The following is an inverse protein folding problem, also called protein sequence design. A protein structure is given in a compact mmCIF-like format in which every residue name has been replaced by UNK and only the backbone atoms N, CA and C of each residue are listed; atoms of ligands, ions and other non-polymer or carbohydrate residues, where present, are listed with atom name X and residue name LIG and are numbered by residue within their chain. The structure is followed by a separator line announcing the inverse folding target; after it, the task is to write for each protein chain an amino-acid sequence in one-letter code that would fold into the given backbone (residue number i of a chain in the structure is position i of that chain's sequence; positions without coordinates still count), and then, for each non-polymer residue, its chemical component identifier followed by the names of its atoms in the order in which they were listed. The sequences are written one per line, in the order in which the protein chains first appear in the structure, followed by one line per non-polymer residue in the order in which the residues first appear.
data_IF_198498188099
#
_entry.id   IF_198498188099
#
_cell.length_a   1.000
_cell.length_b   1.000
_cell.length_c   1.000
_cell.angle_alpha   90.00
_cell.angle_beta   90.00
_cell.angle_gamma   90.00
#
_symmetry.space_group_name_H-M   'P 1'
#
loop_
_entity.id
_entity.type
_entity.pdbx_description
1 polymer ?
#
# COMPACT_ATOMS: atom_id res chain seq x y z
N UNK A 1 -12.95 -4.61 -22.76
CA UNK A 1 -11.65 -4.56 -22.26
C UNK A 1 -10.73 -3.64 -22.82
N UNK A 2 -10.24 -3.23 -21.44
CA UNK A 2 -9.22 -2.01 -21.97
C UNK A 2 -8.28 -2.24 -23.02
N UNK A 3 -8.24 -1.39 -24.32
CA UNK A 3 -7.05 -1.49 -25.04
C UNK A 3 -5.56 -1.38 -24.82
N UNK A 4 -4.58 -1.73 -24.87
CA UNK A 4 -3.56 -2.30 -24.77
C UNK A 4 -3.06 -0.85 -25.20
N UNK A 5 -1.83 0.09 -25.06
CA UNK A 5 -1.58 1.50 -24.71
C UNK A 5 -0.44 1.77 -24.72
N UNK A 6 0.43 2.10 -25.80
CA UNK A 6 2.02 2.44 -25.46
C UNK A 6 2.17 4.01 -25.37
N UNK A 7 1.81 4.85 -26.04
CA UNK A 7 1.82 5.98 -26.06
C UNK A 7 1.13 6.85 -24.99
N UNK A 8 0.94 6.59 -23.32
CA UNK A 8 0.71 7.45 -22.46
C UNK A 8 1.83 8.56 -22.04
N UNK A 9 1.63 9.70 -22.27
CA UNK A 9 2.57 10.65 -20.97
C UNK A 9 2.32 10.31 -19.63
N UNK A 10 3.29 9.85 -19.10
CA UNK A 10 3.26 9.32 -18.03
C UNK A 10 4.15 10.29 -16.59
N UNK A 11 4.90 11.18 -17.22
CA UNK A 11 5.44 12.35 -16.33
C UNK A 11 6.82 11.54 -15.49
N UNK A 12 6.62 9.85 -15.22
CA UNK A 12 7.43 9.05 -14.32
C UNK A 12 9.01 10.10 -14.66
N UNK A 13 9.72 9.78 -15.68
CA UNK A 13 10.76 10.26 -15.78
C UNK A 13 11.24 11.50 -15.38
N UNK A 14 10.19 12.93 -14.96
CA UNK A 14 10.44 13.95 -14.29
C UNK A 14 10.58 13.53 -12.71
N UNK A 15 9.32 12.52 -12.30
CA UNK A 15 9.31 12.62 -11.07
C UNK A 15 10.22 11.30 -10.34
N UNK A 16 10.82 10.90 -10.89
CA UNK A 16 11.73 9.74 -10.55
C UNK A 16 13.16 10.86 -9.94
N UNK A 17 13.47 12.16 -10.37
CA UNK A 17 14.33 12.67 -10.63
C UNK A 17 14.22 13.61 -8.91
N UNK A 18 12.72 13.66 -8.58
CA UNK A 18 12.49 14.26 -7.58
C UNK A 18 12.75 13.81 -6.62
N UNK A 19 13.31 14.55 -4.98
CA UNK A 19 14.11 14.08 -3.86
C UNK A 19 12.23 13.66 -3.30
N UNK A 20 12.10 12.50 -2.37
CA UNK A 20 11.33 11.78 -1.57
C UNK A 20 10.95 12.45 -0.21
N UNK A 21 10.35 13.93 0.38
CA UNK A 21 10.28 14.09 1.38
C UNK A 21 9.59 13.74 2.31
N UNK A 22 10.31 13.34 3.37
CA UNK A 22 9.97 12.74 5.07
C UNK A 22 8.95 13.71 4.84
N UNK A 23 7.18 13.53 5.06
CA UNK A 23 6.86 14.58 5.96
C UNK A 23 5.48 13.67 7.06
N UNK A 24 6.13 13.17 8.37
CA UNK A 24 6.05 11.89 9.11
C UNK A 24 5.28 12.90 10.59
N UNK A 25 5.04 14.30 10.54
CA UNK A 25 5.06 15.05 11.84
C UNK A 25 3.48 16.42 11.47
N UNK A 26 2.66 15.39 10.64
CA UNK A 26 1.60 16.00 10.65
C UNK A 26 1.19 16.26 11.59
N UNK A 27 0.56 17.94 11.98
CA UNK A 27 -0.08 18.42 13.42
C UNK A 27 -1.39 17.49 13.40
N UNK A 28 -2.06 17.34 12.18
CA UNK A 28 -3.43 16.41 12.66
C UNK A 28 -3.45 15.34 11.58
N UNK A 29 -4.02 14.72 11.97
CA UNK A 29 -4.57 13.56 11.61
C UNK A 29 -5.91 12.53 11.55
N UNK A 30 -6.49 12.67 10.23
CA UNK A 30 -7.84 12.85 9.75
C UNK A 30 -7.78 11.27 9.49
N UNK A 31 -8.74 10.29 10.06
CA UNK A 31 -9.24 8.70 9.93
C UNK A 31 -10.50 8.92 9.67
N UNK A 32 -10.64 8.56 8.33
CA UNK A 32 -12.40 8.15 7.97
C UNK A 32 -12.60 7.18 8.87
N UNK A 33 -14.21 6.97 9.25
CA UNK A 33 -14.71 6.15 9.85
C UNK A 33 -15.29 5.19 9.09
N UNK A 34 -15.57 5.92 7.88
CA UNK A 34 -16.11 4.65 7.07
C UNK A 34 -15.32 5.51 5.78
N UNK A 35 -15.32 4.47 4.47
CA UNK A 35 -15.12 4.48 2.68
C UNK A 35 -15.64 3.45 2.17
N UNK A 36 -15.60 3.38 0.61
CA UNK A 36 -16.15 2.94 -0.30
C UNK A 36 -16.65 1.54 -0.02
N UNK A 37 -15.35 0.80 0.52
CA UNK A 37 -15.88 -0.73 1.06
C UNK A 37 -16.26 -0.43 2.30
N UNK A 38 -16.32 0.28 2.77
CA UNK A 38 -16.56 0.01 4.54
C UNK A 38 -17.39 1.03 4.60
N UNK A 39 -18.87 0.97 4.55
CA UNK A 39 -20.08 1.84 4.40
C UNK A 39 -20.38 2.47 6.01
N UNK A 40 -19.84 1.13 6.84
CA UNK A 40 -20.21 1.04 8.63
C UNK A 40 -18.80 0.94 9.14
N UNK A 41 -18.66 1.89 10.47
CA UNK A 41 -17.61 1.96 10.95
C UNK A 41 -17.87 2.42 12.77
N UNK A 42 -16.76 2.20 13.07
CA UNK A 42 -17.41 2.48 14.43
C UNK A 42 -15.73 3.13 15.12
N UNK A 43 -15.58 3.49 16.83
CA UNK A 43 -14.15 3.80 17.04
C UNK A 43 -14.34 3.12 18.59
N UNK A 44 -13.22 2.79 18.98
CA UNK A 44 -13.09 2.40 20.34
C UNK A 44 -12.19 3.98 21.01
N UNK A 45 -12.44 4.69 21.02
CA UNK A 45 -11.80 5.59 21.90
C UNK A 45 -12.48 6.81 21.54
N UNK A 46 -12.47 7.77 22.77
CA UNK A 46 -13.29 8.69 23.15
C UNK A 46 -12.82 10.66 22.96
N UNK A 47 -13.10 11.84 22.82
CA UNK A 47 -12.49 12.56 22.81
C UNK A 47 -11.63 13.01 23.96
N UNK A 48 -10.54 13.65 24.14
CA UNK A 48 -9.74 14.21 25.51
C UNK A 48 -8.97 12.34 25.39
N UNK A 49 -9.08 11.44 25.22
CA UNK A 49 -8.46 10.29 25.49
C UNK A 49 -6.59 10.49 24.31
N UNK A 50 -6.09 10.00 24.90
CA UNK A 50 -4.33 9.79 24.26
C UNK A 50 -4.39 8.62 24.41
N UNK A 51 -3.82 8.60 22.85
CA UNK A 51 -3.25 7.42 22.17
C UNK A 51 -2.15 7.24 21.49
N UNK A 52 -1.45 6.18 21.60
CA UNK A 52 -0.48 5.34 21.06
C UNK A 52 -0.38 5.13 19.53
N UNK A 53 1.04 5.56 18.87
CA UNK A 53 1.14 5.01 17.84
C UNK A 53 1.01 3.80 17.35
N UNK A 54 0.51 3.18 16.39
CA UNK A 54 0.08 1.93 16.44
C UNK A 54 -1.60 0.99 17.36
N UNK A 55 -1.94 2.19 17.81
CA UNK A 55 -3.06 1.45 18.58
C UNK A 55 -3.87 1.42 17.61
N UNK A 56 -4.86 0.66 18.21
CA UNK A 56 -6.47 0.30 17.48
C UNK A 56 -7.63 1.53 18.30
N UNK A 57 -7.80 2.44 17.23
CA UNK A 57 -8.71 3.43 17.58
C UNK A 57 -10.30 3.44 17.06
N UNK A 58 -10.27 1.93 16.14
CA UNK A 58 -11.85 1.47 15.78
C UNK A 58 -11.68 0.81 14.21
N UNK A 59 -12.63 0.23 14.24
CA UNK A 59 -12.84 -0.55 12.95
C UNK A 59 -14.00 0.13 11.82
N UNK A 60 -13.51 -0.27 10.76
CA UNK A 60 -14.26 -0.18 9.64
C UNK A 60 -14.97 -1.54 9.04
N UNK A 61 -16.05 -1.76 8.97
CA UNK A 61 -17.11 -2.95 8.84
C UNK A 61 -17.82 -2.76 6.96
N UNK A 62 -17.19 -3.67 6.32
CA UNK A 62 -17.48 -3.92 5.03
C UNK A 62 -18.23 -5.26 4.80
N UNK A 63 -18.93 -5.36 3.55
CA UNK A 63 -19.85 -6.40 3.57
C UNK A 63 -19.61 -7.93 3.63
N UNK A 64 -18.32 -7.86 3.92
CA UNK A 64 -17.71 -9.58 4.63
C UNK A 64 -16.34 -9.72 5.61
N UNK A 65 -15.95 -8.23 5.59
CA UNK A 65 -14.71 -8.09 6.01
C UNK A 65 -14.71 -6.82 7.04
N UNK A 66 -13.58 -7.22 8.35
CA UNK A 66 -13.59 -5.59 9.15
C UNK A 66 -12.20 -5.09 8.39
N UNK A 67 -11.88 -3.91 8.91
CA UNK A 67 -10.81 -3.57 8.49
C UNK A 67 -10.22 -2.95 9.66
N UNK A 68 -9.79 -3.13 11.10
CA UNK A 68 -9.13 -1.91 12.21
C UNK A 68 -8.33 -0.48 11.58
N UNK A 69 -8.53 0.46 12.22
CA UNK A 69 -7.84 1.45 12.08
C UNK A 69 -7.11 1.74 12.97
N UNK A 70 -5.60 2.10 13.22
CA UNK A 70 -4.79 2.56 13.87
C UNK A 70 -4.68 3.88 14.27
N UNK A 71 -4.16 4.22 15.14
CA UNK A 71 -3.38 5.98 15.36
C UNK A 71 -1.99 5.59 14.39
N UNK A 72 -1.28 6.62 13.50
CA UNK A 72 -0.32 6.97 13.08
C UNK A 72 0.47 7.75 13.50
N UNK A 73 0.23 8.20 14.82
CA UNK A 73 1.07 9.64 15.33
C UNK A 73 0.77 8.62 17.16
N UNK A 74 1.60 9.10 17.94
CA UNK A 74 0.82 9.32 19.49
C UNK A 74 0.42 10.65 19.62
N UNK A 75 -0.99 10.96 20.61
CA UNK A 75 -1.37 12.23 20.62
C UNK A 75 -2.44 11.96 21.62
N UNK A 76 -3.55 13.06 21.09
CA UNK A 76 -5.04 13.47 21.97
C UNK A 76 -6.06 12.84 20.90
N UNK A 77 -7.03 13.00 20.76
CA UNK A 77 -8.30 12.47 20.32
C UNK A 77 -8.99 13.81 20.56
N UNK A 78 -9.54 14.24 19.50
CA UNK A 78 -9.98 15.80 19.07
C UNK A 78 -11.49 15.75 18.67
N UNK A 79 -12.03 14.38 18.76
CA UNK A 79 -13.31 14.36 18.59
C UNK A 79 -13.27 14.07 16.83
N UNK A 80 -14.40 14.86 16.02
CA UNK A 80 -14.99 14.55 14.75
C UNK A 80 -14.99 15.78 13.57
N UNK A 81 -14.68 15.51 12.09
CA UNK A 81 -14.83 16.44 11.66
C UNK A 81 -15.48 15.18 10.38
N UNK A 82 -16.03 16.35 9.24
CA UNK A 82 -16.33 15.91 7.84
C UNK A 82 -15.48 16.25 7.22
N UNK A 83 -14.41 15.38 6.29
CA UNK A 83 -13.74 15.44 5.22
C UNK A 83 -14.32 14.80 3.76
N UNK A 84 -13.87 15.28 3.03
CA UNK A 84 -13.48 14.51 1.60
C UNK A 84 -12.73 13.69 1.56
N UNK A 85 -13.36 12.27 1.63
CA UNK A 85 -12.49 10.74 1.58
C UNK A 85 -11.76 10.73 0.02
N UNK A 86 -11.18 9.70 -0.38
CA UNK A 86 -10.57 9.18 -1.51
C UNK A 86 -11.83 8.80 -2.73
N UNK A 87 -13.16 8.70 -2.20
CA UNK A 87 -14.33 8.91 -3.30
C UNK A 87 -15.19 9.93 -3.61
N UNK A 88 -14.51 11.08 -2.99
CA UNK A 88 -15.15 12.60 -2.89
C UNK A 88 -16.42 12.71 -2.01
N UNK A 89 -16.62 11.49 -1.49
CA UNK A 89 -17.61 11.58 -0.45
C UNK A 89 -17.40 12.68 0.91
N UNK A 90 -18.31 13.45 1.48
CA UNK A 90 -18.04 13.74 2.81
C UNK A 90 -18.10 12.83 4.08
N UNK A 91 -17.51 12.58 4.28
CA UNK A 91 -17.64 11.36 5.93
C UNK A 91 -16.85 11.87 6.83
N UNK A 92 -17.36 11.24 8.25
CA UNK A 92 -16.67 11.32 9.24
C UNK A 92 -15.45 10.82 9.53
N UNK A 93 -14.59 11.79 9.70
CA UNK A 93 -12.89 11.53 10.32
C UNK A 93 -12.95 11.88 11.83
N UNK A 94 -12.32 10.88 12.63
CA UNK A 94 -11.55 11.12 13.27
C UNK A 94 -10.17 11.34 13.66
N UNK A 95 -10.70 12.47 14.25
CA UNK A 95 -9.20 13.39 14.54
C UNK A 95 -8.34 13.16 15.67
N UNK A 96 -6.85 12.87 15.54
CA UNK A 96 -6.07 12.75 16.06
C UNK A 96 -4.80 13.73 16.15
N UNK A 97 -4.89 14.64 16.92
CA UNK A 97 -3.38 15.83 17.36
C UNK A 97 -2.53 15.11 18.00
N UNK A 98 -1.52 15.49 16.55
CA UNK A 98 -0.12 14.79 17.20
C UNK A 98 0.62 15.47 18.16
N UNK A 99 1.08 14.59 18.97
CA UNK A 99 2.11 15.32 20.09
C UNK A 99 4.10 15.47 19.64
N UNK A 100 3.87 14.79 18.81
CA UNK A 100 4.85 14.87 17.81
C UNK A 100 6.17 14.37 19.09
N UNK A 101 5.55 12.86 19.84
CA UNK A 101 6.87 12.28 20.72
C UNK A 101 7.08 10.68 20.01
N UNK A 102 5.36 10.15 19.25
CA UNK A 102 5.90 9.10 18.89
C UNK A 102 5.94 7.81 19.59
N UNK A 103 5.33 7.96 20.86
CA UNK A 103 5.07 7.00 21.64
C UNK A 103 4.74 5.23 20.82
N UNK A 104 5.00 4.60 20.88
CA UNK A 104 4.59 3.51 20.52
C UNK A 104 3.57 2.42 21.37
N UNK A 105 2.64 2.05 21.03
CA UNK A 105 1.73 1.24 21.81
C UNK A 105 2.96 -0.08 22.11
N UNK A 106 2.24 -0.58 23.05
CA UNK A 106 3.07 -2.14 23.76
C UNK A 106 2.44 -3.48 22.55
N UNK A 107 1.89 -3.16 21.72
CA UNK A 107 1.98 -3.72 21.01
C UNK A 107 2.64 -4.24 19.54
N UNK A 108 3.12 -3.09 19.32
CA UNK A 108 4.20 -2.74 18.35
C UNK A 108 5.48 -3.09 18.68
N UNK A 109 5.84 -4.24 18.23
CA UNK A 109 7.97 -4.78 18.61
C UNK A 109 8.04 -6.14 17.40
N UNK A 110 9.48 -6.00 17.52
CA UNK A 110 10.06 -6.77 16.70
C UNK A 110 9.78 -8.34 17.15
N UNK A 111 9.14 -9.43 15.96
CA UNK A 111 9.34 -10.30 16.46
C UNK A 111 10.73 -11.15 16.06
N UNK A 112 11.06 -11.87 16.92
CA UNK A 112 12.53 -12.94 16.80
C UNK A 112 12.25 -13.88 15.05
N UNK A 113 12.94 -14.40 14.87
CA UNK A 113 13.22 -15.17 13.48
C UNK A 113 12.49 -16.57 13.91
N UNK A 114 13.31 -17.00 15.29
CA UNK A 114 12.17 -17.90 15.84
C UNK A 114 11.12 -17.74 16.46
N UNK A 115 9.82 -16.91 16.55
CA UNK A 115 8.76 -16.65 16.68
C UNK A 115 7.95 -16.49 15.13
N UNK A 116 8.77 -16.14 14.59
CA UNK A 116 8.08 -15.74 13.11
C UNK A 116 8.67 -17.42 12.05
N UNK A 117 9.02 -18.60 12.48
CA UNK A 117 9.22 -19.86 11.75
C UNK A 117 8.20 -20.42 12.37
N UNK A 118 7.51 -20.10 13.63
CA UNK A 118 6.75 -20.79 14.41
C UNK A 118 5.36 -20.82 13.36
N UNK A 119 4.88 -19.41 12.60
CA UNK A 119 3.97 -18.89 12.13
C UNK A 119 3.24 -19.89 11.48
N UNK A 120 2.13 -20.46 12.07
CA UNK A 120 0.65 -20.96 10.91
C UNK A 120 0.35 -20.01 9.87
N UNK A 121 -0.46 -20.77 8.90
CA UNK A 121 -1.52 -19.73 7.94
C UNK A 121 -2.06 -19.05 8.86
N UNK A 122 -2.92 -19.52 9.48
CA UNK A 122 -3.95 -19.13 10.06
C UNK A 122 -3.03 -17.59 11.47
N UNK A 123 -2.48 -17.95 11.88
CA UNK A 123 -1.66 -16.71 12.36
C UNK A 123 -1.41 -15.30 11.55
N UNK A 124 -0.77 -16.23 10.15
CA UNK A 124 -0.42 -14.88 9.06
C UNK A 124 -1.50 -14.05 8.67
N UNK A 125 -2.87 -14.91 8.77
CA UNK A 125 -4.24 -14.70 8.40
C UNK A 125 -4.63 -13.21 9.64
N UNK A 126 -4.37 -13.81 10.59
CA UNK A 126 -5.04 -12.99 12.04
C UNK A 126 -3.84 -11.79 12.05
N UNK A 127 -2.58 -11.67 12.09
CA UNK A 127 -1.54 -11.10 11.56
C UNK A 127 -1.92 -9.76 10.81
N UNK A 128 -2.53 -10.04 9.35
CA UNK A 128 -2.70 -9.39 8.36
C UNK A 128 -4.33 -8.61 8.41
N UNK A 129 -5.51 -9.41 9.82
CA UNK A 129 -6.00 -9.15 9.82
C UNK A 129 -6.14 -7.77 11.06
N UNK A 130 -5.40 -7.99 11.92
CA UNK A 130 -5.45 -7.25 13.16
C UNK A 130 -4.76 -5.89 12.57
N UNK A 131 -3.09 -6.18 11.97
CA UNK A 131 -2.59 -5.22 10.96
C UNK A 131 -3.72 -3.91 10.27
N UNK A 132 -4.83 -4.22 9.72
CA UNK A 132 -5.82 -3.23 9.27
C UNK A 132 -5.37 -3.35 7.59
N UNK A 133 -4.32 -4.80 7.25
CA UNK A 133 -4.15 -4.46 5.94
C UNK A 133 -4.36 -4.54 4.86
N UNK A 134 -4.37 -4.27 4.12
CA UNK A 134 -5.28 -4.41 2.70
C UNK A 134 -4.34 -4.22 1.38
N UNK A 135 -5.02 -4.18 0.42
CA UNK A 135 -4.24 -4.20 -0.95
C UNK A 135 -4.16 -2.66 -0.96
N UNK A 136 -2.93 -2.30 -0.64
CA UNK A 136 -2.42 -1.05 -1.18
C UNK A 136 -1.91 -0.35 -2.49
N UNK A 137 -2.53 -1.39 -3.56
CA UNK A 137 -2.27 -0.84 -5.05
C UNK A 137 -3.76 -0.23 -5.65
N UNK A 138 -4.53 0.21 -4.61
CA UNK A 138 -5.92 0.89 -5.12
C UNK A 138 -6.75 0.66 -4.72
N UNK A 139 -7.18 -1.16 -4.64
CA UNK A 139 -8.37 -1.44 -5.10
C UNK A 139 -8.39 -1.69 -3.41
N UNK A 140 -8.10 -1.90 -2.59
CA UNK A 140 -8.36 -2.23 -0.95
C UNK A 140 -9.12 -3.11 -0.28
N UNK A 141 -8.75 -4.45 -1.36
CA UNK A 141 -8.83 -5.73 -0.87
C UNK A 141 -8.50 -6.40 0.28
N UNK A 142 -8.84 -6.49 1.70
CA UNK A 142 -8.34 -7.21 2.53
C UNK A 142 -6.88 -8.40 2.19
N UNK A 143 -5.93 -7.85 2.61
CA UNK A 143 -4.85 -8.98 2.78
C UNK A 143 -5.08 -10.30 2.84
N UNK A 144 -5.58 -10.70 4.55
CA UNK A 144 -5.67 -11.61 5.50
C UNK A 144 -6.80 -12.47 4.43
N UNK A 145 -7.77 -11.89 3.52
CA UNK A 145 -8.82 -13.04 2.18
C UNK A 145 -7.78 -13.37 1.60
N UNK A 146 -6.90 -12.86 0.65
CA UNK A 146 -6.11 -13.41 0.35
C UNK A 146 -5.14 -14.57 0.76
N UNK A 147 -4.64 -14.12 1.89
CA UNK A 147 -3.67 -15.35 2.64
C UNK A 147 -4.76 -16.34 3.23
N UNK A 148 -6.19 -16.15 2.98
CA UNK A 148 -6.48 -17.50 3.85
C UNK A 148 -7.20 -18.75 2.95
N UNK A 149 -6.20 -18.55 1.59
CA UNK A 149 -6.51 -19.16 0.25
C UNK A 149 -7.09 -20.63 0.41
N UNK A 150 -8.25 -21.20 0.00
CA UNK A 150 -8.79 -22.56 -0.13
C UNK A 150 -8.07 -23.26 -1.07
N UNK A 151 -7.34 -22.53 -1.82
CA UNK A 151 -6.87 -23.78 -3.22
C UNK A 151 -4.94 -23.51 -2.39
N UNK A 152 -4.32 -24.83 -3.57
CA UNK A 152 -3.11 -25.18 -3.80
C UNK A 152 -2.58 -23.73 -4.16
N UNK A 153 -1.34 -22.97 -3.44
CA UNK A 153 -0.84 -22.07 -4.13
C UNK A 153 0.44 -22.20 -4.77
N UNK A 154 1.02 -22.35 -5.65
CA UNK A 154 2.35 -22.74 -6.46
C UNK A 154 2.76 -21.13 -6.34
N UNK A 155 2.37 -20.23 -6.89
CA UNK A 155 3.14 -18.77 -7.40
C UNK A 155 2.86 -17.91 -6.49
N UNK A 156 3.25 -17.17 -5.45
CA UNK A 156 3.22 -15.86 -5.65
C UNK A 156 3.96 -14.24 -6.22
N UNK A 157 2.58 -13.33 -7.07
CA UNK A 157 3.31 -12.58 -7.63
C UNK A 157 3.38 -11.25 -6.80
N UNK A 158 4.22 -10.33 -6.68
CA UNK A 158 5.08 -8.93 -6.40
C UNK A 158 4.16 -8.24 -7.77
N UNK A 159 3.51 -7.38 -7.70
CA UNK A 159 2.96 -6.63 -8.77
C UNK A 159 3.74 -5.45 -8.51
N UNK A 160 5.15 -4.67 -8.89
CA UNK A 160 5.50 -3.61 -9.06
C UNK A 160 5.47 -2.77 -10.37
N UNK A 161 4.55 -3.18 -11.20
CA UNK A 161 4.29 -2.41 -12.81
C UNK A 161 4.18 -1.34 -12.46
N UNK A 162 3.22 -0.56 -11.52
CA UNK A 162 2.81 1.02 -11.62
C UNK A 162 2.16 1.33 -12.39
N UNK A 163 1.12 1.25 -12.92
CA UNK A 163 0.80 1.63 -14.60
C UNK A 163 0.06 3.02 -14.55
N UNK A 164 -0.26 3.42 -13.25
CA UNK A 164 -0.93 4.51 -13.52
C UNK A 164 0.43 5.32 -13.78
N UNK A 165 -0.07 6.62 -14.73
CA UNK A 165 0.78 7.85 -15.31
C UNK A 165 0.43 8.80 -13.97
N UNK A 166 1.41 9.40 -13.55
CA UNK A 166 1.87 10.72 -12.81
C UNK A 166 1.81 10.00 -11.69
N UNK A 167 2.48 8.83 -11.05
CA UNK A 167 2.62 7.80 -9.79
C UNK A 167 4.06 7.22 -9.80
N UNK A 168 4.35 7.50 -8.67
CA UNK A 168 6.04 6.60 -8.80
C UNK A 168 6.29 6.04 -7.13
N UNK A 169 5.11 5.79 -6.64
CA UNK A 169 4.70 5.06 -5.14
C UNK A 169 5.87 3.95 -5.10
N UNK A 170 5.11 3.44 -5.69
CA UNK A 170 5.74 1.77 -5.61
C UNK A 170 7.53 2.02 -6.44
N UNK A 171 6.71 2.34 -7.29
CA UNK A 171 9.00 3.08 -7.56
C UNK A 171 9.66 3.15 -6.56
N UNK A 172 9.31 4.64 -5.83
CA UNK A 172 9.51 4.84 -4.60
C UNK A 172 9.89 4.00 -3.37
N UNK A 173 8.94 3.19 -3.19
CA UNK A 173 9.14 2.23 -2.45
C UNK A 173 10.37 0.97 -2.97
N UNK A 174 10.03 0.33 -3.88
CA UNK A 174 11.00 -0.52 -4.44
C UNK A 174 12.81 0.30 -4.37
N UNK A 175 12.65 1.48 -4.64
CA UNK A 175 13.74 2.36 -4.71
C UNK A 175 14.83 2.06 -3.03
N UNK A 176 13.80 2.09 -2.11
CA UNK A 176 14.08 2.59 -0.90
C UNK A 176 14.45 1.63 0.23
N UNK A 177 12.87 0.46 -0.03
CA UNK A 177 13.04 -0.46 0.84
C UNK A 177 12.91 -2.04 -0.29
N UNK A 178 13.64 -2.57 -0.83
CA UNK A 178 13.61 -4.05 -1.43
C UNK A 178 13.68 -5.16 -0.43
N UNK A 179 14.68 -4.95 0.88
CA UNK A 179 14.47 -6.03 1.57
C UNK A 179 13.25 -6.12 2.01
N UNK A 180 12.75 -5.23 2.65
CA UNK A 180 11.16 -5.31 3.32
C UNK A 180 9.88 -5.86 2.30
N UNK A 181 10.11 -5.54 0.99
CA UNK A 181 9.64 -5.89 0.11
C UNK A 181 9.42 -7.59 -0.17
N UNK A 182 10.95 -7.94 -0.06
CA UNK A 182 11.51 -9.17 -0.54
C UNK A 182 11.08 -10.11 0.75
N UNK A 183 11.62 -9.39 2.05
CA UNK A 183 11.05 -10.50 2.94
C UNK A 183 9.16 -9.99 3.43
N UNK A 184 8.58 -9.60 2.92
CA UNK A 184 6.90 -9.52 2.23
C UNK A 184 6.58 -10.68 1.72
N UNK A 185 7.71 -10.23 0.31
CA UNK A 185 7.13 -11.57 -0.04
C UNK A 185 7.03 -12.94 0.24
N UNK A 186 8.69 -13.41 0.77
CA UNK A 186 8.91 -14.61 1.69
C UNK A 186 7.49 -14.84 1.94
N UNK A 187 6.47 -14.00 3.40
CA UNK A 187 6.30 -14.30 4.25
C UNK A 187 4.95 -14.51 3.57
N UNK A 188 4.41 -14.05 2.66
CA UNK A 188 3.11 -14.45 1.93
C UNK A 188 3.33 -15.72 1.26
N UNK A 189 4.24 -16.16 1.15
CA UNK A 189 4.81 -17.66 0.08
C UNK A 189 4.65 -18.57 1.66
N UNK A 190 5.67 -18.06 2.66
CA UNK A 190 5.51 -19.64 3.51
C UNK A 190 3.59 -19.10 4.47
N UNK A 191 2.77 -18.23 4.31
CA UNK A 191 1.53 -18.39 4.85
C UNK A 191 0.52 -19.16 3.99
N UNK A 192 0.86 -19.16 2.77
CA UNK A 192 -0.16 -20.04 1.22
C UNK A 192 1.14 -21.60 1.13
N UNK A 193 1.55 -21.56 1.70
CA UNK A 193 2.79 -22.63 1.23
C UNK A 193 3.26 -22.60 -0.55
N UNK A 194 3.45 -21.54 -0.62
CA UNK A 194 4.13 -21.24 -2.18
C UNK A 194 5.76 -21.42 -2.35
N UNK A 195 5.61 -22.39 -3.41
CA UNK A 195 7.12 -22.74 -3.73
C UNK A 195 8.12 -21.75 -4.39
N UNK A 196 7.30 -20.56 -5.03
CA UNK A 196 7.78 -19.68 -5.92
C UNK A 196 6.88 -17.94 -5.73
N UNK A 197 8.27 -16.91 -5.95
CA UNK A 197 7.90 -15.99 -5.65
C UNK A 197 8.16 -14.92 -7.05
N UNK A 198 7.65 -14.12 -7.92
CA UNK A 198 7.80 -13.53 -8.77
C UNK A 198 7.99 -11.82 -8.49
N UNK A 199 8.65 -11.03 -8.92
CA UNK A 199 8.66 -9.66 -9.08
C UNK A 199 8.56 -9.39 -10.17
N UNK A 200 7.39 -8.83 -10.50
CA UNK A 200 6.86 -8.22 -11.85
C UNK A 200 7.12 -6.81 -12.02
N UNK A 201 8.33 -6.14 -12.83
CA UNK A 201 8.37 -5.04 -12.81
C UNK A 201 8.71 -4.56 -14.24
N UNK A 202 8.12 -3.06 -14.86
CA UNK A 202 8.16 -2.83 -16.23
C UNK A 202 9.70 -2.95 -16.69
N UNK A 203 9.89 -3.26 -17.78
CA UNK A 203 11.27 -3.47 -18.94
C UNK A 203 11.90 -2.11 -18.73
N UNK A 204 11.67 -0.83 -18.61
CA UNK A 204 11.88 -0.18 -18.76
C UNK A 204 12.85 0.81 -17.23
N UNK A 205 12.24 -0.31 -16.20
CA UNK A 205 12.50 0.24 -14.64
C UNK A 205 14.13 -0.83 -14.47
N UNK A 206 15.24 -0.63 -15.35
CA UNK A 206 16.34 -0.89 -15.19
C UNK A 206 17.16 -0.63 -13.54
N UNK A 207 16.75 0.19 -13.19
CA UNK A 207 17.59 0.72 -12.08
C UNK A 207 17.05 -0.16 -10.52
N UNK A 208 15.23 -0.68 -10.91
CA UNK A 208 15.17 -1.29 -9.60
C UNK A 208 15.37 -2.83 -10.14
N UNK A 209 15.40 -3.36 -11.32
CA UNK A 209 15.48 -4.70 -11.80
C UNK A 209 17.19 -4.86 -10.73
N UNK A 210 17.90 -4.39 -11.21
CA UNK A 210 19.07 -4.18 -10.69
C UNK A 210 19.64 -4.30 -9.57
N UNK A 211 18.93 -3.25 -8.32
CA UNK A 211 18.82 -3.00 -6.97
C UNK A 211 17.58 -4.35 -6.59
N UNK A 212 16.93 -4.75 -7.15
CA UNK A 212 16.18 -6.31 -6.53
C UNK A 212 16.82 -7.46 -7.06
N UNK A 213 17.66 -7.98 -7.95
CA UNK A 213 18.32 -8.67 -8.07
C UNK A 213 19.44 -8.68 -7.41
N UNK A 214 20.09 -7.78 -6.58
CA UNK A 214 20.96 -7.91 -5.73
C UNK A 214 20.48 -7.95 -4.21
N UNK A 215 19.38 -7.53 -3.72
CA UNK A 215 18.79 -7.79 -2.31
C UNK A 215 18.29 -9.54 -2.42
N UNK A 216 17.88 -9.94 -3.87
CA UNK A 216 17.66 -11.50 -3.52
C UNK A 216 18.61 -12.10 -3.13
N UNK A 217 19.55 -11.96 -3.62
CA UNK A 217 20.73 -12.71 -3.39
C UNK A 217 21.15 -12.87 -2.02
N UNK A 218 20.39 -12.31 -1.04
CA UNK A 218 20.19 -12.55 0.48
C UNK A 218 19.49 -13.22 0.97
N UNK A 219 18.74 -14.01 0.41
CA UNK A 219 17.49 -14.93 0.35
C UNK A 219 17.89 -16.31 -0.52
N UNK A 220 18.72 -17.18 -0.93
CA UNK A 220 19.08 -18.05 -1.73
C UNK A 220 18.14 -19.44 -1.19
N UNK A 221 17.93 -19.53 -0.63
CA UNK A 221 17.17 -20.06 -0.28
C UNK A 221 15.61 -20.35 -0.62
N UNK A 222 15.11 -19.92 -1.44
CA UNK A 222 13.80 -19.14 -2.17
C UNK A 222 14.08 -19.07 -3.52
N UNK A 223 12.74 -19.51 -4.15
CA UNK A 223 13.01 -19.20 -5.70
C UNK A 223 12.21 -18.03 -6.10
N UNK A 224 12.86 -17.37 -5.46
CA UNK A 224 12.70 -15.67 -6.40
C UNK A 224 13.47 -15.41 -7.98
N UNK A 225 12.63 -14.49 -8.36
CA UNK A 225 12.83 -13.81 -9.28
C UNK A 225 11.92 -12.51 -9.90
N UNK A 226 13.07 -11.25 -10.46
CA UNK A 226 12.11 -10.83 -11.01
C UNK A 226 12.13 -11.10 -12.37
N UNK A 227 11.04 -10.63 -12.91
CA UNK A 227 10.62 -10.59 -14.24
C UNK A 227 10.29 -9.07 -14.67
N UNK A 228 11.18 -9.05 -15.67
CA UNK A 228 10.46 -7.53 -16.80
C UNK A 228 8.86 -8.07 -17.60
N UNK A 229 8.26 -7.24 -17.76
CA UNK A 229 7.10 -7.37 -18.12
C UNK A 229 7.10 -5.75 -19.38
N UNK A 230 5.80 -6.28 -20.37
CA UNK A 230 5.74 -5.16 -21.20
C UNK A 230 6.28 -3.41 -20.70
N UNK A 231 5.89 -2.65 -21.42
CA UNK A 231 5.69 -0.83 -21.15
C UNK A 231 4.39 -0.19 -22.14
N UNK A 232 3.23 -0.77 -21.20
CA UNK A 232 1.95 -0.39 -21.63
C UNK A 232 0.99 -0.54 -21.01
N UNK A 233 -0.38 0.13 -20.79
CA UNK A 233 -1.27 -0.19 -19.85
C UNK A 233 -2.33 -0.95 -20.58
N UNK A 234 -2.86 -1.61 -19.93
CA UNK A 234 -3.35 -1.85 -18.19
C UNK A 234 -1.84 -2.72 -17.91
N UNK A 235 -0.82 -2.92 -18.17
CA UNK A 235 0.22 -3.79 -17.54
C UNK A 235 0.06 -4.32 -16.12
N UNK A 236 -0.12 -3.66 -15.49
CA UNK A 236 -0.25 -3.56 -14.24
C UNK A 236 -1.47 -4.17 -13.52
N UNK A 237 -2.25 -4.62 -14.22
CA UNK A 237 -4.05 -5.10 -13.75
C UNK A 237 -3.47 -6.34 -13.60
N UNK A 238 -4.52 -6.91 -12.27
CA UNK A 238 -4.13 -8.07 -12.11
C UNK A 238 -3.84 -9.32 -13.17
N UNK A 239 -5.04 -9.50 -13.93
CA UNK A 239 -4.67 -10.81 -15.12
C UNK A 239 -3.88 -10.31 -16.01
N UNK A 240 -3.32 -9.27 -16.25
CA UNK A 240 -2.21 -9.05 -17.17
C UNK A 240 -0.87 -8.95 -16.69
N UNK A 241 -0.52 -8.93 -15.50
CA UNK A 241 0.42 -8.96 -14.87
C UNK A 241 1.06 -10.23 -14.32
N UNK A 242 -0.16 -11.39 -14.49
CA UNK A 242 0.16 -12.91 -13.94
C UNK A 242 0.36 -13.51 -15.32
N UNK A 243 -0.11 -12.93 -16.27
CA UNK A 243 -0.27 -13.57 -17.88
C UNK A 243 1.38 -13.56 -18.12
N UNK A 244 2.00 -11.85 -18.00
CA UNK A 244 2.92 -11.42 -18.40
C UNK A 244 3.83 -12.27 -17.65
N UNK A 245 4.05 -12.40 -16.25
CA UNK A 245 4.92 -12.80 -15.59
C UNK A 245 5.24 -14.17 -15.12
N UNK A 246 4.02 -15.14 -15.73
CA UNK A 246 3.90 -16.42 -15.00
C UNK A 246 3.73 -17.50 -16.95
N UNK A 247 2.92 -16.55 -17.51
CA UNK A 247 2.74 -17.31 -19.18
C UNK A 247 1.48 -17.74 -18.79
N UNK A 248 0.49 -18.20 -17.56
CA UNK A 248 -0.42 -18.75 -17.18
C UNK A 248 -1.71 -17.57 -17.70
N UNK A 249 -2.78 -17.71 -18.71
CA UNK A 249 -3.80 -16.79 -18.67
C UNK A 249 -5.06 -17.00 -17.85
N UNK A 250 -5.56 -16.61 -16.94
CA UNK A 250 -6.78 -16.41 -16.69
C UNK A 250 -7.53 -15.69 -16.87
N UNK A 251 -9.05 -16.65 -16.99
CA UNK A 251 -9.87 -16.14 -18.13
C UNK A 251 -10.71 -15.14 -16.79
N UNK A 252 -11.46 -13.37 -17.64
CA UNK A 252 -11.84 -12.52 -16.85
C UNK A 252 -12.75 -13.29 -15.42
N UNK A 253 -13.22 -12.44 -14.47
CA UNK A 253 -14.18 -12.99 -13.17
C UNK A 253 -13.84 -14.16 -12.39
N UNK A 254 -12.72 -14.91 -12.98
CA UNK A 254 -12.34 -16.00 -12.35
C UNK A 254 -11.30 -15.64 -10.98
N UNK A 255 -11.34 -16.66 -9.73
CA UNK A 255 -10.28 -16.53 -8.66
C UNK A 255 -9.22 -16.63 -9.11
N UNK A 256 -7.96 -16.30 -8.95
CA UNK A 256 -6.77 -16.36 -8.91
C UNK A 256 -5.93 -17.41 -8.68
N UNK A 257 -6.41 -17.22 -7.38
CA UNK A 257 -6.04 -18.67 -6.45
C UNK A 257 -6.83 -20.26 -6.94
N UNK A 258 -7.83 -20.18 -7.47
CA UNK A 258 -8.17 -21.49 -8.56
C UNK A 258 -6.97 -21.92 -9.48
N UNK A 259 -6.01 -20.95 -9.89
CA UNK A 259 -5.16 -21.32 -10.39
C UNK A 259 -3.44 -20.98 -10.00
N UNK A 260 -3.54 -21.76 -8.75
CA UNK A 260 -2.58 -21.54 -7.96
C UNK A 260 -1.71 -20.37 -8.01
N UNK A 261 -2.16 -19.25 -8.05
CA UNK A 261 -1.74 -17.59 -8.19
C UNK A 261 -2.21 -16.93 -7.31
N UNK A 262 -1.23 -16.36 -6.47
CA UNK A 262 -1.83 -15.06 -6.00
C UNK A 262 -1.00 -13.59 -5.77
N UNK A 263 -1.70 -12.38 -6.51
CA UNK A 263 -0.81 -11.28 -6.59
C UNK A 263 -1.29 -10.29 -5.48
N UNK A 264 -0.03 -10.05 -5.03
CA UNK A 264 -0.14 -9.02 -4.23
C UNK A 264 0.73 -7.45 -4.61
N UNK A 265 0.32 -6.46 -4.64
CA UNK A 265 1.07 -5.18 -4.94
C UNK A 265 2.20 -5.25 -3.75
N UNK A 266 3.39 -3.96 -4.40
CA UNK A 266 4.94 -4.29 -3.70
C UNK A 266 4.33 -3.57 -2.20
N UNK A 267 3.61 -2.71 -2.09
CA UNK A 267 3.48 -1.77 -1.18
C UNK A 267 2.83 -2.40 -0.10
N UNK A 268 1.62 -3.65 -0.49
CA UNK A 268 1.08 -4.57 0.70
C UNK A 268 1.74 -5.54 1.00
N UNK A 269 2.85 -5.96 0.08
CA UNK A 269 4.09 -6.94 0.91
C UNK A 269 4.96 -6.08 1.41
N UNK A 270 5.60 -4.69 1.61
CA UNK A 270 6.23 -4.21 3.05
C UNK A 270 5.16 -4.13 3.90
N UNK A 271 3.76 -4.20 4.17
CA UNK A 271 3.09 -4.24 4.87
C UNK A 271 2.98 -5.43 5.44
N UNK A 272 2.74 -6.75 4.47
CA UNK A 272 2.65 -7.69 5.26
C UNK A 272 4.06 -8.26 6.13
N UNK A 273 5.44 -7.73 5.87
CA UNK A 273 6.42 -7.53 6.53
C UNK A 273 6.57 -6.85 7.36
N UNK A 274 6.51 -5.28 7.66
CA UNK A 274 6.15 -5.34 8.73
C UNK A 274 4.78 -5.49 10.11
N UNK A 275 3.77 -6.16 9.27
CA UNK A 275 3.28 -6.66 10.20
C UNK A 275 3.99 -8.06 11.08
N UNK A 276 3.74 -8.53 10.12
CA UNK A 276 5.16 -9.84 10.60
C UNK A 276 6.14 -9.63 12.06
N UNK A 277 7.04 -8.88 11.14
CA UNK A 277 8.11 -8.60 11.62
C UNK A 277 8.61 -7.60 12.91
N UNK A 278 7.60 -6.53 12.54
CA UNK A 278 7.70 -5.34 13.21
C UNK A 278 6.46 -5.31 14.24
N UNK A 279 5.59 -6.40 14.40
CA UNK A 279 3.80 -6.00 14.41
C UNK A 279 3.50 -4.86 14.85
N UNK A 280 3.55 -4.07 13.62
CA UNK A 280 3.27 -2.42 13.02
C UNK A 280 2.54 -2.85 12.25
N UNK A 281 1.41 -1.84 12.57
CA UNK A 281 -0.12 -1.67 11.33
C UNK A 281 0.52 -0.98 10.52
N UNK A 282 -0.59 -0.43 9.29
CA UNK A 282 0.13 0.07 7.95
C UNK A 282 0.31 1.52 8.90
N UNK A 283 1.50 2.03 9.20
CA UNK A 283 1.63 3.74 9.82
C UNK A 283 1.77 5.14 8.44
N UNK A 284 2.34 4.85 7.63
CA UNK A 284 2.47 5.33 6.45
C UNK A 284 2.58 4.69 5.31
N UNK A 285 2.66 5.68 4.04
CA UNK A 285 2.17 5.12 2.80
C UNK A 285 3.17 6.00 1.71
N UNK A 286 3.82 6.13 0.78
CA UNK A 286 4.77 6.72 -0.41
C UNK A 286 3.12 7.65 -0.86
N UNK A 287 3.69 8.95 -1.29
CA UNK A 287 2.70 9.59 -1.88
C UNK A 287 2.87 10.51 -3.58
N UNK A 288 2.37 10.71 -4.03
CA UNK A 288 2.67 11.33 -4.84
C UNK A 288 1.59 12.62 -5.36
N UNK A 289 2.00 14.20 -5.52
CA UNK A 289 1.40 14.88 -5.91
C UNK A 289 2.10 15.32 -6.98
N UNK A 290 1.12 15.61 -7.95
CA UNK A 290 1.67 15.71 -9.59
C UNK A 290 0.29 16.26 -10.58
N UNK A 291 0.76 17.06 -11.70
CA UNK A 291 0.14 17.49 -12.91
C UNK A 291 0.68 19.00 -12.77
N UNK A 292 0.17 19.72 -14.08
CA UNK A 292 0.47 20.76 -14.46
C UNK A 292 0.29 21.91 -13.53
N UNK A 293 -1.02 21.80 -12.56
CA UNK A 293 -1.03 22.70 -11.69
C UNK A 293 -0.78 22.96 -10.58
N UNK A 294 0.27 22.65 -10.42
CA UNK A 294 0.76 22.30 -8.71
C UNK A 294 2.80 22.08 -9.36
N UNK A 295 3.46 21.78 -8.29
CA UNK A 295 4.50 21.31 -7.97
C UNK A 295 4.59 20.17 -7.67
N UNK A 296 5.15 19.33 -8.62
CA UNK A 296 5.12 18.05 -8.12
C UNK A 296 5.78 17.58 -7.14
N UNK A 297 5.72 16.67 -6.68
CA UNK A 297 5.88 16.47 -4.99
C UNK A 297 6.34 15.24 -4.73
N UNK A 298 7.16 14.21 -4.19
CA UNK A 298 6.63 12.52 -4.01
C UNK A 298 7.07 12.86 -2.43
N UNK A 299 6.18 12.35 -1.39
CA UNK A 299 6.54 11.70 -0.35
C UNK A 299 6.42 10.99 0.29
N UNK A 300 7.09 10.86 1.63
CA UNK A 300 6.60 9.29 2.85
C UNK A 300 5.72 10.15 3.85
N UNK A 301 4.77 9.53 4.00
CA UNK A 301 3.40 10.55 5.01
C UNK A 301 2.89 9.52 5.71
N UNK A 302 2.66 10.07 7.19
CA UNK A 302 1.73 9.11 7.75
C UNK A 302 0.37 8.84 6.97
N UNK A 303 -0.76 7.52 7.29
CA UNK A 303 -1.80 7.56 7.19
C UNK A 303 -2.68 8.97 7.89
N UNK A 304 -3.21 9.29 7.31
CA UNK A 304 -4.25 10.43 8.19
C UNK A 304 -4.10 11.61 7.54
N UNK A 305 -2.73 11.95 6.92
CA UNK A 305 -2.18 13.58 6.79
C UNK A 305 -3.57 13.66 5.54
N UNK A 306 -3.56 15.19 5.71
CA UNK A 306 -4.33 15.76 5.04
C UNK A 306 -4.00 16.24 3.27
N UNK A 307 -3.90 16.00 2.48
CA UNK A 307 -4.18 16.49 1.21
C UNK A 307 -3.57 17.70 1.11
N UNK A 308 -3.98 18.67 1.72
CA UNK A 308 -4.25 20.19 1.87
C UNK A 308 -2.88 20.51 2.25
N UNK A 309 -3.01 20.13 3.62
CA UNK A 309 -1.26 20.15 4.16
C UNK A 309 0.10 19.80 3.13
N UNK A 310 -0.26 18.45 2.17
CA UNK A 310 0.58 17.94 1.12
C UNK A 310 0.75 18.77 -0.14
N UNK A 311 -0.18 19.63 -0.55
CA UNK A 311 -0.62 21.12 -1.11
C UNK A 311 0.24 22.37 -1.04
N UNK A 312 0.57 22.50 -0.05
CA UNK A 312 1.01 23.55 0.63
C UNK A 312 2.64 23.27 0.56
N UNK A 313 3.00 22.29 1.65
CA UNK A 313 4.26 21.25 0.99
C UNK A 313 5.27 21.36 -0.49
N UNK A 314 4.03 21.34 -0.87
CA UNK A 314 4.50 21.15 -2.63
C UNK A 314 4.84 22.20 -3.11
N UNK A 315 4.45 23.57 -2.15
CA UNK A 315 4.36 25.30 -2.47
C UNK A 315 2.74 25.66 -3.41
N UNK A 316 2.15 24.97 -3.09
CA UNK A 316 0.52 25.39 -3.41
C UNK A 316 0.25 24.97 -5.06
N UNK A 317 -0.52 25.52 -5.40
CA UNK A 317 -1.12 25.61 -6.88
C UNK A 317 -0.69 26.55 -7.85
N UNK A 318 -0.23 26.15 -8.65
CA UNK A 318 0.51 27.31 -9.69
C UNK A 318 -0.88 28.07 -10.52
N UNK A 319 -0.58 29.39 -11.01
CA UNK A 319 -1.70 29.78 -12.05
C UNK A 319 -2.94 30.29 -11.88
N UNK A 320 -3.10 30.57 -9.97
CA UNK A 320 -4.36 30.76 -9.61
C UNK A 320 -5.72 30.95 -9.99
N UNK A 321 -5.58 31.84 -10.93
CA UNK A 321 -6.77 32.23 -11.62
C UNK A 321 -7.06 31.04 -12.56
N UNK A 322 -6.36 30.23 -13.17
CA UNK A 322 -6.70 28.98 -13.93
C UNK A 322 -7.76 27.94 -12.79
N UNK A 323 -8.66 27.82 -12.97
CA UNK A 323 -8.98 26.43 -12.48
C UNK A 323 -8.39 25.30 -12.24
N UNK A 324 -8.54 24.63 -11.61
CA UNK A 324 -7.96 23.31 -11.34
C UNK A 324 -8.60 22.16 -11.11
N UNK A 325 -8.64 20.59 -11.49
CA UNK A 325 -8.89 19.76 -11.05
C UNK A 325 -8.51 18.51 -10.27
N UNK A 326 -8.36 18.34 -9.18
CA UNK A 326 -7.69 17.56 -8.28
C UNK A 326 -8.93 16.08 -9.09
N UNK A 327 -7.03 15.22 -9.31
CA UNK A 327 -7.75 13.58 -9.41
C UNK A 327 -7.24 12.84 -8.02
N UNK A 328 -8.04 12.31 -7.19
CA UNK A 328 -7.81 11.32 -5.82
C UNK A 328 -7.37 9.56 -6.74
N UNK A 329 -5.96 9.24 -6.73
CA UNK A 329 -5.51 8.52 -6.92
C UNK A 329 -4.91 8.92 -8.43
N UNK A 330 -5.06 8.09 -9.52
CA UNK A 330 -4.49 8.26 -10.28
C UNK A 330 -5.24 8.41 -12.06
N UNK A 331 -4.91 9.46 -13.12
CA UNK A 331 -6.01 9.83 -14.27
C UNK A 331 -6.65 8.47 -14.81
N UNK A 332 -6.51 7.28 -14.70
CA UNK A 332 -6.87 6.01 -15.50
C UNK A 332 -8.02 5.65 -14.48
N UNK A 333 -7.72 6.26 -13.20
CA UNK A 333 -8.37 5.18 -12.21
C UNK A 333 -9.56 6.00 -10.61
N UNK A 334 -9.53 7.36 -11.01
CA UNK A 334 -9.32 7.94 -9.65
C UNK A 334 -10.83 9.20 -10.36
#
# INVERSE_FOLDING_TARGET
MIQKTRNIPDGKSHLKKLPIANYLDAEYLYYPITNQRCPEGETCVITGQFVKVGEEIGVRKGAFFEQPIHATASGEIMGYEKKIDNSGKRVDCLILKNDFKYEMHETVYDRTDAEIEKLTQEDYVNIAKEAGLVGLGGSGFPTYIKLNAKHPIHTIVANGVECEPNLISDYALLMTHPDEMIQGLIYSMKAVGAKKGIIAIKEVNKEIEARLNFAIKEFPEYDLKVKLVGNHYPQGWELETIQAATGIKIPQGKITAEYGIINFNVSTLVGLYRAVKKRSPVLERFFTISGNGIHNKNFRVRIGTSILDLIELAGGFKDLEIPKTLILGGPMMG
#
